data_IF_897265370977
#
_entry.id   IF_897265370977
#
_cell.length_a   1.000
_cell.length_b   1.000
_cell.length_c   1.000
_cell.angle_alpha   90.00
_cell.angle_beta   90.00
_cell.angle_gamma   90.00
#
_symmetry.space_group_name_H-M   'P 1'
#
loop_
_entity.id
_entity.type
_entity.pdbx_description
1 polymer ?
#
# COMPACT_ATOMS: atom_id res chain seq x y z
N UNK A 1 49.81 -33.88 -21.32
CA UNK A 1 50.21 -32.92 -21.56
C UNK A 1 49.63 -31.63 -20.50
N UNK A 2 50.22 -31.10 -20.17
CA UNK A 2 50.39 -30.64 -18.77
C UNK A 2 50.02 -28.73 -18.41
N UNK A 3 48.78 -28.39 -18.20
CA UNK A 3 48.80 -26.91 -17.73
C UNK A 3 47.94 -27.00 -16.55
N UNK A 4 47.91 -25.65 -15.69
CA UNK A 4 47.55 -25.93 -14.06
C UNK A 4 46.47 -25.62 -14.18
N UNK A 5 46.14 -25.67 -12.57
CA UNK A 5 44.48 -24.77 -11.83
C UNK A 5 45.22 -23.50 -11.45
N UNK A 6 44.31 -22.44 -11.49
CA UNK A 6 44.99 -21.18 -10.82
C UNK A 6 44.31 -20.78 -9.78
N UNK A 7 44.52 -20.85 -8.27
CA UNK A 7 43.61 -20.35 -7.32
C UNK A 7 43.41 -18.38 -7.02
N UNK A 8 42.41 -18.44 -6.09
CA UNK A 8 42.41 -16.65 -6.35
C UNK A 8 43.11 -16.01 -5.56
N UNK A 9 43.74 -14.72 -6.14
CA UNK A 9 44.38 -13.82 -4.96
C UNK A 9 43.58 -13.11 -4.36
N UNK A 10 43.51 -12.84 -2.61
CA UNK A 10 42.94 -12.06 -1.82
C UNK A 10 43.91 -11.40 -1.82
N UNK A 11 43.34 -10.01 -1.97
CA UNK A 11 44.02 -8.43 -1.42
C UNK A 11 43.21 -7.88 -0.22
N UNK A 12 44.08 -7.85 0.97
CA UNK A 12 43.77 -7.10 2.11
C UNK A 12 44.44 -5.65 2.08
N UNK A 13 43.16 -4.58 1.65
CA UNK A 13 43.71 -3.31 2.45
C UNK A 13 43.13 -2.94 3.60
N UNK A 14 44.23 -2.63 4.27
CA UNK A 14 44.40 -1.92 5.89
C UNK A 14 44.64 -0.62 5.74
N UNK A 15 44.66 -0.43 6.64
CA UNK A 15 45.18 1.46 6.87
C UNK A 15 44.21 2.29 6.26
N UNK A 16 43.95 3.95 7.41
CA UNK A 16 44.32 4.13 8.79
C UNK A 16 42.65 5.25 8.92
N UNK A 17 42.81 5.20 10.37
CA UNK A 17 42.51 6.12 11.29
C UNK A 17 43.05 7.08 11.90
N UNK A 18 43.05 8.57 11.77
CA UNK A 18 44.04 9.13 11.98
C UNK A 18 42.74 10.60 12.95
N UNK A 19 43.44 10.61 14.30
CA UNK A 19 42.92 11.16 15.38
C UNK A 19 44.10 12.72 15.73
N UNK A 20 43.67 13.61 15.44
CA UNK A 20 44.43 14.89 15.82
C UNK A 20 43.22 15.57 16.47
N UNK A 21 44.28 16.52 17.78
CA UNK A 21 43.63 17.14 18.91
C UNK A 21 43.80 18.75 19.20
N UNK A 22 42.85 19.39 19.92
CA UNK A 22 43.35 20.50 20.34
C UNK A 22 43.67 21.98 19.82
N UNK A 23 43.22 22.64 19.93
CA UNK A 23 43.87 24.32 19.99
C UNK A 23 43.11 25.41 20.02
N UNK A 24 42.82 25.71 21.56
CA UNK A 24 42.22 26.52 21.97
C UNK A 24 42.72 28.32 21.66
N UNK A 25 41.88 29.65 21.37
CA UNK A 25 42.88 30.84 21.43
C UNK A 25 42.17 31.86 21.02
N UNK A 26 41.16 32.57 21.84
CA UNK A 26 40.86 34.07 22.19
C UNK A 26 41.20 35.13 21.04
N UNK A 27 39.28 35.49 20.87
CA UNK A 27 38.69 37.12 20.38
C UNK A 27 39.54 38.19 19.28
N UNK A 28 38.58 38.38 18.39
CA UNK A 28 38.42 39.34 17.92
C UNK A 28 36.74 40.13 17.51
N UNK A 29 36.24 41.02 17.32
CA UNK A 29 35.00 41.41 16.54
C UNK A 29 35.12 42.81 16.01
N UNK A 30 34.66 43.28 15.31
CA UNK A 30 34.68 43.34 13.63
C UNK A 30 34.94 44.31 13.06
N UNK A 31 34.79 44.61 11.69
CA UNK A 31 33.55 45.29 11.35
C UNK A 31 32.64 44.98 9.75
N UNK A 32 31.68 45.37 9.33
CA UNK A 32 30.89 45.77 8.65
C UNK A 32 31.31 45.07 7.14
N UNK A 33 30.50 44.22 6.25
CA UNK A 33 29.58 45.10 5.11
C UNK A 33 28.60 44.32 5.18
N UNK A 34 27.02 44.44 4.71
CA UNK A 34 26.04 44.40 4.45
C UNK A 34 25.50 45.23 3.40
N UNK A 35 25.09 44.27 1.88
CA UNK A 35 24.64 45.03 1.09
C UNK A 35 23.05 44.63 0.68
N UNK A 36 22.08 45.59 1.25
CA UNK A 36 20.74 45.22 1.07
C UNK A 36 20.48 46.25 -0.59
N UNK A 37 19.61 44.95 -1.50
CA UNK A 37 18.72 45.68 -2.23
C UNK A 37 17.36 45.62 -1.63
N UNK A 38 16.84 47.07 -2.18
CA UNK A 38 15.38 47.52 -1.80
C UNK A 38 14.11 47.59 -2.47
N UNK A 39 12.67 47.16 -2.36
CA UNK A 39 11.76 47.55 -2.28
C UNK A 39 10.64 47.77 -1.75
N UNK A 40 10.37 49.06 -1.81
CA UNK A 40 8.82 50.03 -0.81
C UNK A 40 8.52 51.33 -1.73
N UNK A 41 7.62 52.07 -2.25
CA UNK A 41 6.14 51.45 -1.04
C UNK A 41 4.85 51.67 -2.49
N UNK A 42 3.99 51.51 -1.86
CA UNK A 42 2.26 51.70 -2.06
C UNK A 42 1.91 53.19 -2.40
N UNK A 43 0.46 53.54 -2.39
CA UNK A 43 -0.71 52.58 -2.71
C UNK A 43 -1.72 53.45 -3.44
N UNK A 44 -2.86 52.88 -3.55
CA UNK A 44 -4.38 53.62 -3.44
C UNK A 44 -5.38 53.55 -4.10
N UNK A 45 -6.79 53.15 -4.06
CA UNK A 45 -8.00 52.86 -4.58
C UNK A 45 -9.15 53.25 -5.51
N UNK A 46 -9.79 52.45 -6.38
CA UNK A 46 -11.34 52.92 -5.91
C UNK A 46 -11.68 51.94 -7.42
N UNK A 47 -13.13 51.64 -6.28
CA UNK A 47 -14.71 50.94 -6.81
C UNK A 47 -14.52 50.51 -8.23
N UNK A 48 -15.53 49.03 -8.47
CA UNK A 48 -17.14 49.58 -8.33
C UNK A 48 -17.38 48.36 -9.75
N UNK A 49 -18.00 47.21 -9.46
CA UNK A 49 -19.01 46.78 -9.92
C UNK A 49 -19.25 45.39 -9.25
N UNK A 50 -21.12 45.76 -9.02
CA UNK A 50 -21.79 44.26 -8.09
C UNK A 50 -21.88 43.46 -9.08
N UNK A 51 -22.45 42.02 -8.17
CA UNK A 51 -22.27 40.52 -8.90
C UNK A 51 -23.91 40.61 -9.35
N UNK A 52 -23.91 39.68 -10.54
CA UNK A 52 -24.99 38.83 -11.04
C UNK A 52 -24.68 37.60 -10.19
N UNK A 53 -25.29 37.45 -9.66
CA UNK A 53 -25.51 35.84 -9.06
C UNK A 53 -26.63 35.00 -9.68
N UNK A 54 -25.40 34.24 -10.35
CA UNK A 54 -25.83 32.58 -11.02
C UNK A 54 -25.90 31.56 -9.88
N UNK A 55 -26.97 31.42 -9.06
CA UNK A 55 -26.88 30.20 -8.39
C UNK A 55 -26.28 28.96 -8.46
N UNK A 56 -25.47 28.46 -8.18
CA UNK A 56 -25.00 27.11 -8.42
C UNK A 56 -25.84 25.97 -8.30
N UNK A 57 -26.35 24.86 -9.55
CA UNK A 57 -27.15 24.37 -9.47
C UNK A 57 -26.45 22.90 -8.96
N UNK A 58 -27.01 22.27 -7.71
CA UNK A 58 -26.24 21.90 -7.04
C UNK A 58 -26.04 20.17 -7.58
N UNK A 59 -25.05 19.71 -7.82
CA UNK A 59 -24.98 18.53 -8.04
C UNK A 59 -25.20 17.73 -8.24
N UNK A 60 -26.15 16.92 -9.17
CA UNK A 60 -27.06 15.81 -9.07
C UNK A 60 -25.66 14.67 -9.03
N UNK A 61 -26.11 14.15 -7.74
CA UNK A 61 -25.89 12.50 -7.50
C UNK A 61 -26.18 11.97 -8.81
N UNK A 62 -25.27 11.18 -9.39
CA UNK A 62 -25.45 10.47 -11.10
C UNK A 62 -25.54 9.07 -9.84
N UNK A 63 -26.92 8.33 -9.47
CA UNK A 63 -27.06 7.11 -8.98
C UNK A 63 -26.50 6.40 -9.69
N UNK A 64 -25.73 5.19 -9.77
CA UNK A 64 -25.13 4.28 -9.88
C UNK A 64 -25.81 3.00 -10.69
N UNK A 65 -26.29 2.88 -11.79
CA UNK A 65 -27.20 2.44 -11.97
C UNK A 65 -27.39 0.63 -11.29
N UNK A 66 -28.46 0.39 -10.64
CA UNK A 66 -28.27 -0.65 -9.92
C UNK A 66 -28.14 -2.01 -11.17
N UNK A 67 -26.94 -2.97 -10.32
CA UNK A 67 -27.21 -4.07 -11.25
C UNK A 67 -28.34 -5.09 -12.01
N UNK A 68 -28.61 -5.06 -12.85
CA UNK A 68 -29.45 -5.58 -13.28
C UNK A 68 -29.83 -7.10 -11.97
N UNK A 69 -31.49 -7.64 -12.12
CA UNK A 69 -31.47 -8.27 -11.38
C UNK A 69 -30.77 -9.59 -11.61
N UNK A 70 -30.04 -10.20 -11.32
CA UNK A 70 -29.69 -11.68 -11.85
C UNK A 70 -31.40 -12.91 -11.85
N UNK A 71 -30.68 -13.25 -12.70
CA UNK A 71 -31.49 -14.75 -13.36
C UNK A 71 -32.03 -15.54 -11.95
N UNK A 72 -33.14 -15.52 -12.24
CA UNK A 72 -34.16 -16.30 -10.84
C UNK A 72 -33.05 -17.72 -10.48
N UNK A 73 -32.60 -17.93 -9.35
CA UNK A 73 -31.90 -18.69 -9.49
C UNK A 73 -32.95 -19.98 -9.33
N UNK A 74 -32.70 -21.57 -10.11
CA UNK A 74 -33.98 -22.50 -10.22
C UNK A 74 -34.26 -22.72 -8.89
N UNK A 75 -35.64 -23.62 -8.67
CA UNK A 75 -35.87 -24.02 -7.20
C UNK A 75 -35.58 -24.63 -6.77
N UNK A 76 -35.07 -25.40 -5.72
CA UNK A 76 -34.24 -25.97 -5.17
C UNK A 76 -33.44 -25.80 -3.72
N UNK A 77 -32.75 -26.50 -3.11
CA UNK A 77 -31.83 -25.54 -1.85
C UNK A 77 -30.22 -25.47 -2.41
N UNK A 78 -29.66 -24.90 -2.24
CA UNK A 78 -28.26 -24.36 -2.42
C UNK A 78 -27.33 -25.72 -2.21
N UNK A 79 -27.43 -26.27 -1.37
CA UNK A 79 -26.93 -28.30 -1.59
C UNK A 79 -27.20 -28.93 -2.97
N UNK A 80 -28.15 -29.02 -2.82
CA UNK A 80 -28.84 -29.93 -3.95
C UNK A 80 -27.77 -29.45 -5.73
N UNK A 81 -28.04 -28.00 -5.70
CA UNK A 81 -27.04 -27.34 -6.70
C UNK A 81 -25.83 -27.52 -6.76
N UNK A 82 -25.02 -27.50 -5.51
CA UNK A 82 -23.86 -27.46 -5.52
C UNK A 82 -23.05 -29.07 -5.47
N UNK A 83 -24.34 -29.72 -5.94
CA UNK A 83 -23.81 -31.68 -5.40
C UNK A 83 -24.01 -31.71 -7.24
N UNK A 84 -24.75 -30.90 -8.27
CA UNK A 84 -24.68 -30.50 -9.35
C UNK A 84 -23.53 -30.00 -10.65
N UNK A 85 -22.49 -29.28 -9.65
CA UNK A 85 -21.27 -28.71 -9.93
C UNK A 85 -20.40 -29.68 -10.18
N UNK A 86 -20.20 -29.72 -11.73
CA UNK A 86 -18.62 -30.33 -11.73
C UNK A 86 -17.29 -30.57 -11.32
N UNK A 87 -16.60 -31.06 -10.71
CA UNK A 87 -15.91 -31.09 -9.99
C UNK A 87 -14.34 -31.47 -11.17
N UNK A 88 -13.70 -30.62 -11.23
CA UNK A 88 -12.70 -30.13 -12.58
C UNK A 88 -11.25 -30.78 -11.88
N UNK A 89 -9.97 -30.95 -12.11
CA UNK A 89 -8.90 -30.93 -12.22
C UNK A 89 -8.13 -29.32 -12.06
N UNK A 90 -6.87 -29.49 -11.56
CA UNK A 90 -5.69 -28.47 -12.07
C UNK A 90 -5.90 -27.57 -13.25
N UNK A 91 -6.16 -26.27 -13.42
CA UNK A 91 -5.75 -26.09 -14.70
C UNK A 91 -4.79 -25.76 -14.98
N UNK A 92 -3.64 -25.90 -15.93
CA UNK A 92 -2.18 -25.34 -16.15
C UNK A 92 -1.90 -23.56 -15.28
N UNK A 93 -0.87 -23.75 -15.35
CA UNK A 93 -0.33 -22.46 -14.87
C UNK A 93 0.00 -21.64 -15.73
N UNK A 94 -0.13 -21.51 -17.10
CA UNK A 94 0.19 -20.76 -18.45
C UNK A 94 -0.04 -18.84 -18.25
N UNK A 95 0.58 -18.55 -18.62
CA UNK A 95 -0.19 -17.34 -18.66
C UNK A 95 -0.15 -16.14 -17.09
N UNK A 96 -0.01 -17.23 -15.89
CA UNK A 96 -0.16 -16.44 -14.91
C UNK A 96 1.08 -15.43 -14.33
N UNK A 97 0.97 -14.47 -14.36
CA UNK A 97 1.81 -13.45 -13.52
C UNK A 97 0.67 -12.90 -12.27
N UNK A 98 1.26 -12.36 -11.00
CA UNK A 98 0.54 -11.90 -10.11
C UNK A 98 0.28 -10.65 -10.26
N UNK A 99 0.83 -9.71 -10.93
CA UNK A 99 0.48 -8.65 -11.60
C UNK A 99 -1.11 -8.92 -12.32
N UNK A 100 -1.51 -10.02 -13.38
CA UNK A 100 -2.76 -10.00 -13.63
C UNK A 100 -3.80 -10.08 -12.48
N UNK A 101 -3.61 -9.96 -10.86
CA UNK A 101 -4.66 -9.62 -10.11
C UNK A 101 -4.46 -7.84 -9.80
N UNK A 102 -3.67 -7.38 -10.56
CA UNK A 102 -3.41 -5.52 -10.28
C UNK A 102 -2.52 -5.44 -9.27
N UNK A 103 -1.95 -4.19 -8.95
CA UNK A 103 -0.91 -3.88 -8.39
C UNK A 103 -0.70 -3.71 -7.24
N UNK A 104 -0.07 -4.11 -6.19
CA UNK A 104 0.35 -4.00 -4.79
C UNK A 104 -1.54 -4.25 -3.88
N UNK A 105 -1.30 -3.31 -3.03
CA UNK A 105 -2.58 -2.95 -2.47
C UNK A 105 -3.53 -2.15 -2.97
N UNK A 106 -4.82 -2.35 -3.16
CA UNK A 106 -6.02 -1.65 -3.67
C UNK A 106 -7.00 -1.27 -2.76
N UNK A 107 -7.88 -0.56 -3.13
CA UNK A 107 -9.44 -0.32 -2.61
C UNK A 107 -10.22 -0.20 -3.59
N UNK A 108 -10.76 -1.78 -3.67
CA UNK A 108 -11.65 -1.86 -4.60
C UNK A 108 -13.42 -1.73 -3.83
N UNK A 109 -13.52 -1.48 -2.98
CA UNK A 109 -14.71 -1.17 -1.76
C UNK A 109 -14.90 0.16 -1.73
N UNK A 110 -13.80 1.37 -2.10
CA UNK A 110 -13.51 2.31 -2.31
C UNK A 110 -14.05 2.91 -0.57
N UNK A 111 -13.59 2.58 -0.17
CA UNK A 111 -14.33 2.76 1.64
C UNK A 111 -12.97 3.88 2.15
N UNK A 112 -11.34 4.48 1.16
CA UNK A 112 -10.22 5.26 1.06
C UNK A 112 -9.11 3.89 1.76
N UNK A 113 -9.46 3.42 1.92
CA UNK A 113 -8.12 2.60 2.92
C UNK A 113 -7.60 1.76 1.61
N UNK A 114 -6.66 1.49 1.26
CA UNK A 114 -5.90 0.03 0.58
C UNK A 114 -6.16 -1.45 1.32
N UNK A 115 -6.33 -2.52 1.51
CA UNK A 115 -6.79 -3.80 1.78
C UNK A 115 -5.66 -3.95 2.82
N UNK A 116 -4.26 -3.14 2.81
CA UNK A 116 -3.44 -3.70 3.99
C UNK A 116 -3.94 -3.15 4.96
N UNK A 117 -4.40 -2.00 4.74
CA UNK A 117 -4.43 -0.88 6.19
C UNK A 117 -6.03 -1.25 6.20
N UNK A 118 -6.67 -2.18 5.45
CA UNK A 118 -8.08 -2.62 6.16
C UNK A 118 -8.03 -4.11 7.09
N UNK A 119 -7.14 -5.25 6.51
CA UNK A 119 -6.32 -5.63 7.23
C UNK A 119 -5.92 -5.74 8.65
N UNK A 120 -4.77 -4.79 8.47
CA UNK A 120 -3.94 -4.37 9.64
C UNK A 120 -5.31 -3.80 10.47
N UNK A 121 -5.85 -3.05 10.29
CA UNK A 121 -6.93 -2.22 11.19
C UNK A 121 -7.94 -3.40 12.23
N UNK A 122 -8.18 -4.06 11.02
CA UNK A 122 -8.79 -5.56 11.37
C UNK A 122 -8.42 -6.40 12.67
N UNK A 123 -7.28 -6.84 12.00
CA UNK A 123 -6.55 -7.90 12.56
C UNK A 123 -5.38 -7.60 13.99
N UNK A 124 -5.18 -6.17 14.13
CA UNK A 124 -4.31 -5.79 15.07
C UNK A 124 -4.77 -5.57 16.34
N UNK A 125 -4.41 -5.30 17.65
CA UNK A 125 -5.27 -4.91 18.66
C UNK A 125 -3.92 -3.82 19.21
N UNK A 126 -4.66 -2.70 19.91
CA UNK A 126 -4.22 -1.48 20.68
C UNK A 126 -3.62 -0.45 19.33
N UNK A 127 -3.65 -0.69 18.23
CA UNK A 127 -3.54 -0.11 17.12
C UNK A 127 -3.63 1.24 17.27
N UNK A 128 -2.63 1.83 16.46
CA UNK A 128 -2.79 3.36 16.22
C UNK A 128 -2.93 4.01 14.67
N UNK A 129 -3.47 5.46 14.50
CA UNK A 129 -3.45 5.24 13.13
C UNK A 129 -2.69 6.58 13.20
N UNK A 130 -2.01 7.07 11.58
CA UNK A 130 -2.31 8.28 11.22
C UNK A 130 -2.83 9.38 11.62
N UNK A 131 -2.85 10.76 12.15
CA UNK A 131 -3.62 11.83 12.33
C UNK A 131 -3.94 12.44 10.71
N UNK A 132 -5.26 12.60 10.85
CA UNK A 132 -5.57 12.98 9.07
C UNK A 132 -6.19 12.18 8.29
N UNK A 133 -5.83 10.89 9.09
CA UNK A 133 -6.42 10.29 7.78
C UNK A 133 -7.76 8.93 8.20
N UNK A 134 -8.17 9.19 8.68
CA UNK A 134 -9.67 9.01 8.91
C UNK A 134 -9.71 7.50 9.51
N UNK A 135 -8.68 7.02 10.30
CA UNK A 135 -8.20 5.94 10.59
C UNK A 135 -7.85 4.78 9.66
N UNK A 136 -7.03 5.20 8.63
CA UNK A 136 -6.69 4.46 8.01
C UNK A 136 -5.28 3.69 7.68
N UNK A 137 -4.88 5.07 7.97
CA UNK A 137 -2.82 4.89 8.25
C UNK A 137 -2.49 4.17 9.22
N UNK A 138 -2.51 2.78 9.77
CA UNK A 138 -2.18 2.11 11.05
C UNK A 138 -0.56 2.06 11.22
N UNK A 139 -0.13 2.53 12.55
CA UNK A 139 1.35 3.23 12.55
C UNK A 139 1.64 2.12 13.75
N UNK A 140 1.23 1.92 14.14
CA UNK A 140 1.33 0.78 15.35
C UNK A 140 0.16 -1.00 15.78
N UNK A 141 0.68 -1.48 16.15
CA UNK A 141 -0.27 -2.87 16.94
C UNK A 141 0.24 -3.45 17.34
N UNK A 142 -0.24 -4.89 17.86
CA UNK A 142 -0.46 -5.94 18.23
C UNK A 142 -0.87 -7.26 17.75
N UNK A 143 0.01 -8.04 16.76
CA UNK A 143 -0.73 -9.21 16.47
C UNK A 143 -0.33 -10.73 17.18
N UNK A 144 -1.21 -11.31 17.41
CA UNK A 144 -1.11 -12.70 17.51
C UNK A 144 -1.21 -13.70 16.96
N UNK A 145 -0.30 -13.90 16.01
CA UNK A 145 -0.15 -14.52 14.59
C UNK A 145 -0.43 -15.47 14.74
N UNK A 146 -1.61 -16.45 13.95
CA UNK A 146 -2.10 -17.26 13.99
C UNK A 146 -1.32 -18.87 13.17
N UNK A 147 -0.51 -17.92 12.77
CA UNK A 147 0.52 -19.30 11.37
C UNK A 147 1.78 -19.79 12.33
N UNK A 148 2.09 -19.02 13.51
CA UNK A 148 3.31 -19.20 14.14
C UNK A 148 3.03 -19.45 15.82
N UNK A 149 1.57 -18.93 16.30
CA UNK A 149 1.49 -18.75 17.44
C UNK A 149 1.85 -17.67 18.18
N UNK A 150 2.62 -16.71 17.49
CA UNK A 150 3.90 -15.69 18.44
C UNK A 150 3.23 -14.73 18.27
N UNK A 151 3.31 -13.46 19.71
CA UNK A 151 3.02 -11.93 19.40
C UNK A 151 4.09 -10.99 19.14
N UNK A 152 3.92 -10.97 18.11
CA UNK A 152 4.55 -9.48 17.05
C UNK A 152 4.03 -8.05 17.34
N UNK A 153 5.37 -7.16 17.87
CA UNK A 153 4.93 -6.11 18.09
C UNK A 153 4.69 -5.23 16.48
N UNK A 154 3.84 -4.54 16.14
CA UNK A 154 4.00 -4.27 15.13
C UNK A 154 4.22 -2.78 15.27
N UNK A 155 5.19 -2.03 14.53
CA UNK A 155 5.52 -0.60 14.29
C UNK A 155 6.10 -0.35 12.65
N UNK A 156 5.23 0.89 12.34
CA UNK A 156 5.25 0.95 10.63
C UNK A 156 6.66 1.41 10.61
N UNK A 157 7.27 0.46 9.69
CA UNK A 157 8.68 0.99 9.35
C UNK A 157 9.31 -0.35 9.16
N UNK A 158 10.96 -0.47 8.54
CA UNK A 158 11.36 -1.55 7.96
C UNK A 158 11.80 -2.55 8.91
N UNK A 159 11.92 -2.52 10.18
CA UNK A 159 12.37 -2.76 11.60
C UNK A 159 11.21 -4.09 11.77
N UNK A 160 9.42 -3.65 11.55
CA UNK A 160 8.94 -4.89 11.95
C UNK A 160 7.57 -5.20 10.63
N UNK A 161 7.48 -4.26 10.18
CA UNK A 161 6.49 -4.34 8.78
C UNK A 161 6.82 -5.39 7.79
N UNK A 162 8.40 -6.16 7.96
CA UNK A 162 8.65 -7.58 6.98
C UNK A 162 7.93 -8.60 8.09
N UNK A 163 7.57 -8.43 9.65
CA UNK A 163 7.55 -9.16 10.45
C UNK A 163 5.63 -9.41 10.18
N UNK A 164 5.14 -8.86 9.67
CA UNK A 164 3.46 -8.77 9.47
C UNK A 164 3.44 -8.87 8.04
N UNK A 165 3.60 -10.04 7.47
CA UNK A 165 3.01 -10.31 5.96
C UNK A 165 1.37 -10.04 6.34
N UNK A 166 0.30 -10.04 5.10
CA UNK A 166 -0.77 -10.14 4.56
C UNK A 166 -0.26 -11.36 3.71
N UNK A 167 -0.97 -12.44 3.89
CA UNK A 167 -1.25 -13.60 2.57
C UNK A 167 -2.34 -13.75 2.52
N UNK A 168 -2.58 -14.41 1.13
CA UNK A 168 -4.02 -14.99 0.60
C UNK A 168 -4.07 -16.65 1.03
N UNK A 169 -5.34 -16.24 1.60
CA UNK A 169 -5.60 -17.65 2.48
C UNK A 169 -5.86 -18.44 0.50
N UNK A 170 -6.82 -18.64 0.32
CA UNK A 170 -6.60 -18.89 -1.09
C UNK A 170 -5.49 -18.12 -2.11
N UNK A 171 -4.27 -18.99 -2.51
CA UNK A 171 -2.90 -18.39 -3.03
C UNK A 171 -3.48 -17.60 -4.48
N UNK A 172 -3.19 -16.38 -4.61
CA UNK A 172 -3.61 -15.89 -6.64
C UNK A 172 -3.19 -17.37 -7.67
N UNK A 173 -2.20 -18.05 -7.41
CA UNK A 173 -1.20 -19.31 -8.62
C UNK A 173 -2.79 -20.28 -8.41
N UNK A 174 -3.18 -20.53 -7.21
CA UNK A 174 -4.18 -21.48 -6.82
C UNK A 174 -5.61 -20.94 -7.55
N UNK A 175 -5.92 -19.99 -7.73
CA UNK A 175 -7.11 -19.48 -7.80
C UNK A 175 -6.59 -19.07 -9.36
N UNK A 176 -5.97 -18.73 -10.17
CA UNK A 176 -5.86 -18.92 -11.49
C UNK A 176 -5.92 -20.03 -12.07
N UNK A 177 -5.45 -20.72 -11.67
CA UNK A 177 -5.67 -22.62 -12.23
C UNK A 177 -6.44 -22.93 -12.02
N UNK A 178 -7.91 -22.45 -11.16
CA UNK A 178 -8.85 -23.02 -10.44
C UNK A 178 -10.23 -22.14 -11.11
N UNK A 179 -9.90 -21.07 -11.76
CA UNK A 179 -11.10 -20.06 -12.88
C UNK A 179 -10.54 -19.21 -12.65
N UNK A 180 -9.68 -18.41 -11.79
CA UNK A 180 -10.29 -16.64 -11.67
C UNK A 180 -9.10 -16.13 -13.42
N UNK A 181 -8.49 -17.03 -14.04
CA UNK A 181 -7.72 -16.98 -15.19
C UNK A 181 -8.90 -16.60 -15.99
N UNK A 182 -10.26 -16.46 -15.97
CA UNK A 182 -11.11 -16.55 -16.52
C UNK A 182 -12.17 -14.99 -16.06
N UNK A 183 -11.53 -14.83 -15.31
CA UNK A 183 -12.27 -13.46 -14.63
C UNK A 183 -11.55 -12.02 -15.28
N UNK A 184 -12.78 -11.27 -15.53
CA UNK A 184 -12.27 -9.78 -15.33
C UNK A 184 -10.92 -8.84 -14.63
N UNK A 185 -10.51 -8.07 -15.23
CA UNK A 185 -9.02 -8.06 -14.70
C UNK A 185 -9.34 -7.22 -13.06
N UNK A 186 -10.40 -6.62 -13.22
CA UNK A 186 -11.26 -5.79 -11.87
C UNK A 186 -12.01 -6.77 -11.12
N UNK A 187 -12.10 -7.99 -11.62
CA UNK A 187 -12.70 -8.61 -10.86
C UNK A 187 -11.40 -10.14 -9.74
N UNK A 188 -10.67 -9.99 -10.71
CA UNK A 188 -9.23 -10.42 -9.94
C UNK A 188 -8.41 -9.25 -9.21
N UNK A 189 -8.37 -8.30 -9.47
CA UNK A 189 -7.84 -6.99 -8.27
C UNK A 189 -8.79 -7.31 -7.24
N UNK A 190 -10.38 -6.69 -7.16
CA UNK A 190 -11.36 -7.23 -6.27
C UNK A 190 -10.90 -8.72 -5.43
N UNK A 191 -10.59 -9.95 -6.12
CA UNK A 191 -10.28 -11.32 -5.29
C UNK A 191 -9.17 -11.14 -4.52
N UNK A 192 -8.15 -10.58 -5.06
CA UNK A 192 -6.72 -10.56 -4.44
C UNK A 192 -6.22 -9.37 -3.54
N UNK A 193 -8.14 -8.58 -2.89
CA UNK A 193 -7.93 -7.09 -2.13
C UNK A 193 -8.87 -7.87 -1.00
N UNK A 194 -9.96 -9.04 -1.55
CA UNK A 194 -10.85 -9.38 -0.52
C UNK A 194 -10.68 -9.82 0.73
N UNK A 195 -11.17 -9.23 1.73
CA UNK A 195 -10.94 -9.62 3.27
C UNK A 195 -11.23 -10.90 3.46
N UNK A 196 -12.09 -11.94 3.26
CA UNK A 196 -12.48 -13.00 3.54
C UNK A 196 -11.16 -13.84 2.95
N UNK A 197 -10.33 -13.47 2.00
CA UNK A 197 -8.94 -14.33 1.41
C UNK A 197 -7.64 -13.47 2.25
N UNK A 198 -7.90 -12.66 3.03
CA UNK A 198 -6.42 -11.67 3.33
C UNK A 198 -6.56 -12.52 4.98
N UNK A 199 -5.23 -12.55 5.26
CA UNK A 199 -4.75 -12.92 6.70
C UNK A 199 -3.32 -12.25 7.26
#
# INVERSE_FOLDING_TARGET
MNRPRILPSAAAVLLAVSLAACGTGTANTPPSDASPSAAAPAPAAKASAAPETRKPAAPQKTEKPAPAPAPAAPAGTALALLETIPVKGRAPKTGYDRDEFGSGWQDPDRNGCDARNDILARDLTDETFRPGTNNCIVLTGTLADPFTATTIRFVRGNATSTAVQIDHIVPLSDAWQKGARQLAPNQREAFANDPLNLL
#
